data_IF_050749272498
#
_entry.id   IF_050749272498
#
_cell.length_a   1.000
_cell.length_b   1.000
_cell.length_c   1.000
_cell.angle_alpha   90.00
_cell.angle_beta   90.00
_cell.angle_gamma   90.00
#
_symmetry.space_group_name_H-M   'P 1'
#
loop_
_entity.id
_entity.type
_entity.pdbx_description
1 polymer ?
#
# COMPACT_ATOMS: atom_id res chain seq x y z
N UNK A 1 -1.80 -6.56 -0.03
CA UNK A 1 -1.83 -5.90 -1.60
C UNK A 1 -1.14 -5.86 -2.47
N UNK A 2 -0.64 -6.02 -3.41
CA UNK A 2 0.66 -5.08 -4.08
C UNK A 2 0.12 -3.93 -4.95
N UNK A 3 1.82 -3.33 -4.79
CA UNK A 3 1.59 -1.44 -5.63
C UNK A 3 1.93 -2.03 -6.63
N UNK A 4 1.37 -0.97 -7.79
CA UNK A 4 1.60 -1.00 -9.53
C UNK A 4 3.09 -0.06 -9.74
N UNK A 5 3.28 -0.26 -10.77
CA UNK A 5 3.72 1.12 -11.47
C UNK A 5 2.91 2.35 -11.57
N UNK A 6 3.60 3.35 -11.44
CA UNK A 6 2.34 4.62 -11.56
C UNK A 6 1.44 4.84 -10.03
N UNK A 7 1.54 3.80 -9.16
CA UNK A 7 0.74 3.79 -7.75
C UNK A 7 0.79 4.85 -6.48
N UNK A 8 -0.04 5.38 -5.94
CA UNK A 8 0.63 6.78 -5.17
C UNK A 8 0.74 6.21 -3.47
N UNK A 9 1.44 5.77 -2.99
CA UNK A 9 2.36 5.54 -2.07
C UNK A 9 2.28 6.18 -0.63
N UNK A 10 2.23 6.31 1.09
CA UNK A 10 2.84 6.87 1.63
C UNK A 10 3.71 6.09 2.49
N UNK A 11 5.16 6.63 2.43
CA UNK A 11 6.13 5.77 2.82
C UNK A 11 6.14 5.94 4.56
N UNK A 12 6.09 5.04 5.31
CA UNK A 12 6.62 5.02 6.53
C UNK A 12 7.94 4.15 7.04
N UNK A 13 8.89 5.18 7.37
CA UNK A 13 10.33 4.28 7.32
C UNK A 13 10.74 5.84 8.29
N UNK A 14 10.77 4.99 9.51
CA UNK A 14 11.94 5.81 10.70
C UNK A 14 13.67 6.98 10.18
N UNK A 15 14.06 5.76 9.52
CA UNK A 15 15.28 5.39 8.65
C UNK A 15 15.07 6.46 7.73
N UNK A 16 14.24 6.97 6.74
CA UNK A 16 13.75 7.74 5.59
C UNK A 16 14.18 9.23 6.07
N UNK A 17 14.46 9.78 5.43
CA UNK A 17 14.08 11.68 4.95
C UNK A 17 12.92 11.39 4.52
N UNK A 18 12.21 11.19 3.60
CA UNK A 18 10.26 10.97 3.14
C UNK A 18 9.55 10.32 3.76
N UNK A 19 9.96 9.98 5.26
CA UNK A 19 8.54 9.46 6.33
C UNK A 19 7.59 9.91 6.20
N UNK A 20 6.68 9.95 6.14
CA UNK A 20 5.02 10.19 5.71
C UNK A 20 4.77 11.39 5.03
N UNK A 21 5.48 11.29 3.62
CA UNK A 21 5.57 11.77 2.45
C UNK A 21 5.15 10.97 1.28
N UNK A 22 3.81 11.14 0.69
CA UNK A 22 3.43 10.62 -0.31
C UNK A 22 4.23 10.90 -1.53
N UNK A 23 4.68 9.36 -2.36
CA UNK A 23 5.27 9.37 -3.54
C UNK A 23 4.61 8.24 -4.82
N UNK A 24 4.89 8.28 -5.44
CA UNK A 24 4.62 7.53 -6.68
C UNK A 24 5.59 6.37 -7.14
N UNK A 25 5.08 4.99 -6.95
CA UNK A 25 5.74 3.88 -7.38
C UNK A 25 6.20 3.77 -8.90
N UNK A 26 7.76 3.77 -9.05
CA UNK A 26 8.26 3.80 -10.22
C UNK A 26 9.12 2.39 -10.48
N UNK A 27 8.63 1.28 -9.96
CA UNK A 27 9.65 0.21 -10.28
C UNK A 27 9.18 -0.54 -9.18
N UNK A 28 8.98 -1.95 -9.21
CA UNK A 28 8.45 -3.34 -8.76
C UNK A 28 9.58 -4.18 -8.96
N UNK A 29 10.43 -4.85 -7.66
CA UNK A 29 11.43 -5.55 -8.13
C UNK A 29 10.99 -6.78 -6.82
N UNK A 30 10.32 -7.84 -7.50
CA UNK A 30 10.16 -9.08 -7.06
C UNK A 30 11.57 -9.78 -6.55
N UNK A 31 11.76 -10.31 -5.48
CA UNK A 31 13.00 -11.50 -5.19
C UNK A 31 12.43 -12.62 -5.70
N UNK A 32 13.01 -13.59 -6.24
CA UNK A 32 13.12 -14.52 -6.47
C UNK A 32 12.29 -15.73 -5.06
N UNK A 33 12.34 -15.09 -3.60
CA UNK A 33 12.27 -15.65 -2.74
C UNK A 33 10.32 -15.07 -2.18
N UNK A 34 9.98 -14.21 -3.20
CA UNK A 34 8.73 -13.77 -2.77
C UNK A 34 8.75 -12.36 -1.99
N UNK A 35 10.37 -12.30 -1.67
CA UNK A 35 10.36 -10.48 -1.37
C UNK A 35 9.83 -9.45 -2.67
N UNK A 36 8.99 -8.67 -2.18
CA UNK A 36 9.04 -7.93 -2.96
C UNK A 36 9.49 -6.03 -2.44
N UNK A 37 10.29 -5.72 -3.47
CA UNK A 37 10.80 -4.12 -3.02
C UNK A 37 10.06 -3.18 -4.47
N UNK A 38 10.09 -2.07 -3.92
CA UNK A 38 9.47 -0.95 -4.54
C UNK A 38 10.42 0.06 -4.30
N UNK A 39 10.58 1.25 -5.67
CA UNK A 39 11.08 2.30 -5.86
C UNK A 39 10.06 3.39 -6.05
N UNK A 40 9.91 4.07 -4.62
CA UNK A 40 8.86 5.39 -4.45
C UNK A 40 9.93 6.74 -5.03
N UNK A 41 9.03 7.47 -6.28
CA UNK A 41 9.69 8.72 -6.63
C UNK A 41 8.96 9.57 -5.48
N UNK A 42 9.47 10.86 -5.34
CA UNK A 42 9.10 11.93 -4.35
C UNK A 42 9.66 13.45 -5.51
N UNK A 43 9.10 14.17 -4.61
CA UNK A 43 9.27 15.73 -5.77
C UNK A 43 10.82 16.44 -5.53
N UNK A 44 11.59 15.71 -4.23
CA UNK A 44 13.05 16.20 -4.15
C UNK A 44 13.95 14.84 -4.30
N UNK A 45 12.99 13.64 -4.92
CA UNK A 45 14.51 12.68 -4.97
C UNK A 45 13.21 11.33 -5.31
N UNK A 46 13.93 10.11 -5.03
CA UNK A 46 13.54 8.80 -5.29
C UNK A 46 14.13 7.96 -4.27
N UNK A 47 13.32 6.65 -3.56
CA UNK A 47 13.62 5.72 -2.52
C UNK A 47 13.58 4.33 -3.20
N UNK A 48 14.51 3.76 -2.96
CA UNK A 48 14.66 2.35 -3.89
C UNK A 48 14.75 1.44 -2.85
N UNK A 49 14.33 0.10 -2.66
CA UNK A 49 14.37 -0.85 -1.95
C UNK A 49 13.09 -1.13 -0.53
N UNK A 50 12.31 -0.23 -1.12
CA UNK A 50 11.26 -0.02 -0.21
C UNK A 50 10.74 -1.73 0.29
N UNK A 51 10.36 -1.82 1.60
CA UNK A 51 9.44 -3.36 1.78
C UNK A 51 7.67 -2.73 1.43
N UNK A 52 6.96 -3.22 0.50
CA UNK A 52 5.40 -3.43 1.26
C UNK A 52 5.12 -2.66 2.31
N UNK A 53 5.43 -3.85 3.58
CA UNK A 53 5.34 -3.24 4.47
C UNK A 53 5.61 -1.96 5.32
N UNK A 54 6.91 -0.96 4.43
CA UNK A 54 6.76 0.35 4.97
C UNK A 54 5.75 1.60 3.73
N UNK A 55 4.94 0.79 3.38
CA UNK A 55 4.08 1.82 2.35
C UNK A 55 2.39 1.65 2.56
N UNK A 56 1.59 3.07 2.53
CA UNK A 56 0.59 2.96 2.75
C UNK A 56 0.20 3.04 1.31
N UNK A 57 -1.11 2.46 1.20
CA UNK A 57 -1.96 3.41 -0.13
C UNK A 57 -2.25 4.51 0.15
N UNK A 58 -1.98 6.17 -0.60
CA UNK A 58 -2.20 6.81 -0.65
C UNK A 58 -3.65 6.98 -1.19
N UNK A 59 -4.67 7.33 -0.26
CA UNK A 59 -5.96 7.64 -0.50
C UNK A 59 -6.30 8.35 -1.85
N UNK A 60 -6.54 7.44 -3.01
CA UNK A 60 -7.01 8.65 -4.44
C UNK A 60 -7.76 7.46 -5.34
N UNK A 61 -8.46 6.53 -4.63
CA UNK A 61 -9.67 6.19 -4.67
C UNK A 61 -10.11 4.87 -3.68
N UNK A 62 -10.95 4.99 -2.95
CA UNK A 62 -11.59 4.02 -2.06
C UNK A 62 -12.06 2.48 -3.01
N UNK A 63 -11.51 1.82 -3.12
CA UNK A 63 -11.42 0.32 -3.41
C UNK A 63 -12.20 -0.29 -2.55
N UNK A 64 -13.36 -0.25 -2.83
CA UNK A 64 -14.18 -0.29 -1.82
C UNK A 64 -14.34 -1.89 -1.24
N UNK A 65 -13.42 -2.72 -0.72
CA UNK A 65 -13.58 -3.73 0.20
C UNK A 65 -14.70 -3.13 1.62
N UNK A 66 -15.99 -2.70 1.34
CA UNK A 66 -17.28 -2.60 2.04
C UNK A 66 -18.24 -3.52 2.13
N UNK A 67 -17.28 -5.03 1.90
CA UNK A 67 -18.22 -6.17 2.45
C UNK A 67 -19.03 -6.29 3.52
N UNK A 68 -20.12 -5.16 3.59
CA UNK A 68 -21.75 -5.11 4.57
C UNK A 68 -21.83 -6.99 4.55
N UNK A 69 -21.22 -7.85 5.60
CA UNK A 69 -22.49 -8.92 5.98
C UNK A 69 -22.93 -8.40 7.56
N UNK A 70 -23.66 -7.08 7.48
CA UNK A 70 -24.53 -6.70 8.44
C UNK A 70 -26.15 -7.33 8.29
N UNK A 71 -26.10 -8.35 8.03
CA UNK A 71 -27.96 -8.72 8.35
C UNK A 71 -28.14 -10.49 7.79
N UNK A 72 -28.71 -11.37 8.47
CA UNK A 72 -29.66 -11.17 9.55
C UNK A 72 -29.98 -12.02 10.86
N UNK A 73 -29.92 -11.36 12.16
CA UNK A 73 -31.00 -12.47 12.93
C UNK A 73 -31.65 -13.07 12.67
N UNK A 74 -32.21 -14.22 12.72
CA UNK A 74 -32.79 -15.39 12.61
C UNK A 74 -32.77 -16.46 13.70
N UNK A 75 -33.09 -15.77 15.14
CA UNK A 75 -33.64 -16.39 15.84
C UNK A 75 -35.29 -16.77 15.31
N UNK A 76 -36.01 -18.81 14.87
CA UNK A 76 -36.35 -19.12 14.54
C UNK A 76 -36.38 -20.60 15.30
N UNK A 77 -36.79 -20.33 16.57
CA UNK A 77 -37.82 -21.44 17.26
C UNK A 77 -37.91 -22.72 16.86
N UNK A 78 -38.04 -23.74 17.46
CA UNK A 78 -38.72 -25.08 17.71
C UNK A 78 -37.44 -26.21 16.87
#
# INVERSE_FOLDING_TARGET
MSFEEDDHVVLHDEHSEFDGETGTITQTMESMFGDVTYTVSFEDGQEAGVPEDALEAADEAPDADDEDDADADAEADE
#
